data_IF_160228413556
#
_entry.id   IF_160228413556
#
_cell.length_a   1.000
_cell.length_b   1.000
_cell.length_c   1.000
_cell.angle_alpha   90.00
_cell.angle_beta   90.00
_cell.angle_gamma   90.00
#
_symmetry.space_group_name_H-M   'P 1'
#
loop_
_entity.id
_entity.type
_entity.pdbx_description
1 polymer ?
#
# COMPACT_ATOMS: atom_id res chain seq x y z
N UNK A 1 -12.74 -17.66 -13.49
CA UNK A 1 -13.07 -16.25 -14.49
C UNK A 1 -14.50 -16.64 -15.06
N UNK A 2 -14.87 -17.44 -15.62
CA UNK A 2 -16.21 -16.82 -16.24
C UNK A 2 -17.50 -16.56 -15.42
N UNK A 3 -17.58 -17.06 -14.30
CA UNK A 3 -18.46 -16.50 -13.37
C UNK A 3 -18.26 -14.94 -12.66
N UNK A 4 -17.09 -14.50 -12.86
CA UNK A 4 -16.83 -12.97 -12.72
C UNK A 4 -17.21 -12.31 -13.63
N UNK A 5 -16.71 -13.03 -14.81
CA UNK A 5 -17.18 -11.86 -16.01
C UNK A 5 -18.56 -11.80 -16.21
N UNK A 6 -19.56 -13.03 -16.01
CA UNK A 6 -20.78 -12.77 -15.84
C UNK A 6 -21.83 -12.17 -14.61
N UNK A 7 -20.62 -11.46 -13.70
CA UNK A 7 -21.45 -10.88 -12.48
C UNK A 7 -21.74 -9.38 -12.90
N UNK A 8 -20.95 -8.91 -13.65
CA UNK A 8 -20.82 -7.60 -14.17
C UNK A 8 -20.85 -6.33 -13.15
N UNK A 9 -19.85 -6.87 -11.93
CA UNK A 9 -19.41 -5.81 -11.33
C UNK A 9 -18.83 -4.56 -12.14
N UNK A 10 -19.40 -3.34 -11.53
CA UNK A 10 -18.62 -2.08 -11.74
C UNK A 10 -17.36 -1.42 -11.55
N UNK A 11 -17.04 -2.44 -9.98
CA UNK A 11 -15.73 -2.04 -9.23
C UNK A 11 -15.04 -3.34 -8.72
N UNK A 12 -13.97 -3.53 -8.39
CA UNK A 12 -13.26 -4.17 -7.69
C UNK A 12 -12.68 -2.88 -6.04
N UNK A 13 -12.84 -3.88 -5.27
CA UNK A 13 -12.41 -3.16 -3.73
C UNK A 13 -11.48 -3.98 -3.41
N UNK A 14 -9.96 -4.23 -3.05
CA UNK A 14 -9.31 -5.43 -2.24
C UNK A 14 -8.42 -4.56 -1.61
N UNK A 15 -7.82 -5.60 -0.81
CA UNK A 15 -6.45 -5.37 -0.18
C UNK A 15 -5.39 -5.59 -0.62
N UNK A 16 -4.02 -4.59 -1.24
CA UNK A 16 -3.25 -5.52 -1.84
C UNK A 16 -2.08 -6.44 -1.39
N UNK A 17 -2.21 -6.49 0.09
CA UNK A 17 -1.57 -7.42 1.03
C UNK A 17 -1.71 -9.15 0.03
N UNK A 18 -3.17 -8.70 -0.37
CA UNK A 18 -3.42 -10.39 -1.02
C UNK A 18 -2.91 -9.93 -2.16
N UNK A 19 -1.92 -10.52 -2.97
CA UNK A 19 -1.64 -10.41 -4.20
C UNK A 19 -2.42 -11.05 -5.48
N UNK A 20 -3.17 -10.67 -6.22
CA UNK A 20 -3.93 -10.94 -7.12
C UNK A 20 -5.13 -10.41 -7.95
N UNK A 21 -5.42 -9.41 -6.90
CA UNK A 21 -6.66 -8.67 -6.98
C UNK A 21 -7.12 -7.53 -8.31
N UNK A 22 -5.36 -7.00 -8.16
CA UNK A 22 -4.99 -6.17 -9.67
C UNK A 22 -5.07 -7.27 -10.52
N UNK A 23 -4.40 -7.90 -10.90
CA UNK A 23 -4.49 -8.88 -11.82
C UNK A 23 -6.38 -9.62 -12.18
N UNK A 24 -7.21 -9.58 -11.40
CA UNK A 24 -8.34 -9.70 -11.77
C UNK A 24 -9.37 -8.78 -12.02
N UNK A 25 -9.15 -7.02 -11.92
CA UNK A 25 -9.56 -5.72 -12.23
C UNK A 25 -8.91 -5.81 -13.58
N UNK A 26 -8.30 -5.96 -13.89
CA UNK A 26 -7.36 -5.99 -15.41
C UNK A 26 -7.83 -6.81 -16.50
N UNK A 27 -7.98 -8.46 -15.89
CA UNK A 27 -8.78 -9.52 -16.89
C UNK A 27 -10.10 -8.80 -16.85
N UNK A 28 -10.56 -8.41 -16.05
CA UNK A 28 -12.22 -7.69 -16.39
C UNK A 28 -12.49 -6.73 -16.87
N UNK A 29 -11.54 -5.49 -16.74
CA UNK A 29 -11.54 -4.28 -17.57
C UNK A 29 -12.17 -3.59 -16.30
N UNK A 30 -12.01 -3.28 -15.14
CA UNK A 30 -12.87 -2.72 -14.70
C UNK A 30 -11.92 -2.16 -13.47
N UNK A 31 -12.56 -0.52 -12.88
CA UNK A 31 -11.82 0.03 -12.13
C UNK A 31 -11.63 -0.42 -10.71
N UNK A 32 -10.13 -0.20 -10.55
CA UNK A 32 -9.63 -1.10 -9.04
C UNK A 32 -9.61 -0.13 -7.82
N UNK A 33 -9.96 -0.41 -7.03
CA UNK A 33 -9.60 0.55 -5.42
C UNK A 33 -9.16 -0.02 -4.33
N UNK A 34 -7.78 -0.11 -3.72
CA UNK A 34 -7.12 -0.42 -2.85
C UNK A 34 -7.21 -0.41 -1.65
N UNK A 35 -7.61 -0.87 -0.75
CA UNK A 35 -7.89 -0.52 0.51
C UNK A 35 -6.31 -1.29 1.11
N UNK A 36 -5.68 -0.03 1.86
CA UNK A 36 -4.35 -0.66 1.86
C UNK A 36 -3.74 0.26 3.45
N UNK A 37 -2.54 -0.75 4.17
CA UNK A 37 -2.83 -0.03 5.61
C UNK A 37 -1.17 0.90 5.40
N UNK A 38 -0.06 -0.02 5.07
CA UNK A 38 0.86 0.47 4.60
C UNK A 38 2.05 -1.45 4.36
N UNK A 39 2.71 -0.87 3.52
CA UNK A 39 4.09 -1.68 3.50
C UNK A 39 5.51 -1.39 4.03
N UNK A 40 6.20 -2.79 4.26
CA UNK A 40 7.63 -2.74 5.17
C UNK A 40 8.56 -1.56 3.76
N UNK A 41 8.82 -0.60 4.77
CA UNK A 41 9.94 0.07 3.98
C UNK A 41 9.16 1.03 3.25
N UNK A 42 7.62 1.35 3.12
CA UNK A 42 6.60 1.64 2.17
C UNK A 42 6.93 1.55 0.52
N UNK A 43 7.75 0.15 0.66
CA UNK A 43 7.83 -0.05 -0.59
C UNK A 43 6.78 -0.26 -1.56
N UNK A 44 5.33 -0.66 -1.54
CA UNK A 44 4.22 -0.63 -2.07
C UNK A 44 3.73 0.97 -2.65
N UNK A 45 3.42 1.71 -1.63
CA UNK A 45 3.44 2.91 -1.68
C UNK A 45 4.32 3.74 -2.62
N UNK A 46 6.29 3.45 -2.26
CA UNK A 46 7.07 3.81 -3.36
C UNK A 46 7.23 3.59 -4.76
N UNK A 47 6.69 2.01 -5.17
CA UNK A 47 7.28 1.61 -6.07
C UNK A 47 6.22 1.98 -7.12
N UNK A 48 5.09 0.90 -6.74
CA UNK A 48 3.94 0.89 -7.44
C UNK A 48 2.93 2.34 -6.77
N UNK A 49 2.49 2.78 -5.75
CA UNK A 49 1.67 3.55 -5.70
C UNK A 49 2.28 4.96 -6.02
N UNK A 50 3.50 5.33 -6.57
CA UNK A 50 4.00 6.56 -6.71
C UNK A 50 4.02 7.70 -6.06
N UNK A 51 4.08 7.09 -4.53
CA UNK A 51 4.06 8.20 -3.45
C UNK A 51 5.66 7.75 -2.87
N UNK A 52 6.22 8.89 -2.90
CA UNK A 52 7.76 9.30 -2.85
C UNK A 52 8.04 9.35 -1.41
N UNK A 53 9.14 8.25 -0.71
CA UNK A 53 9.23 8.43 0.82
C UNK A 53 10.53 8.40 0.65
N UNK A 54 11.88 9.66 0.74
CA UNK A 54 12.46 10.20 0.29
C UNK A 54 13.20 9.18 2.03
N UNK A 55 14.42 8.46 1.63
CA UNK A 55 15.20 7.79 3.22
C UNK A 55 15.65 8.98 3.75
N UNK A 56 15.92 10.27 3.42
CA UNK A 56 16.81 11.34 4.11
C UNK A 56 16.01 11.70 4.90
N UNK A 57 15.03 11.65 5.28
CA UNK A 57 13.62 12.34 5.96
C UNK A 57 12.58 11.38 6.78
N UNK A 58 12.01 10.51 5.57
CA UNK A 58 11.09 9.33 5.48
C UNK A 58 11.87 8.06 6.22
N UNK A 59 11.87 7.60 7.77
CA UNK A 59 12.30 6.70 8.60
C UNK A 59 11.40 5.44 7.35
N UNK A 60 12.01 4.88 7.13
CA UNK A 60 11.49 3.44 6.74
C UNK A 60 10.66 2.50 7.72
N UNK A 61 9.43 2.19 7.29
CA UNK A 61 8.02 1.77 8.38
C UNK A 61 9.12 0.34 8.87
N UNK A 62 8.53 0.51 10.03
CA UNK A 62 9.37 -0.70 11.04
C UNK A 62 10.48 -0.68 11.09
N UNK A 63 11.30 0.45 10.84
CA UNK A 63 13.08 0.76 11.24
C UNK A 63 13.06 1.56 12.18
N UNK A 64 12.08 1.78 13.57
CA UNK A 64 11.92 2.50 14.85
C UNK A 64 12.44 3.75 15.00
N UNK A 65 13.01 4.79 13.65
CA UNK A 65 13.48 5.80 13.44
C UNK A 65 12.58 6.56 13.38
N UNK A 66 12.70 7.81 13.58
CA UNK A 66 11.92 9.53 13.58
C UNK A 66 12.24 10.09 12.48
N UNK A 67 11.82 10.85 12.12
CA UNK A 67 12.15 12.53 11.26
C UNK A 67 13.40 12.91 11.63
N UNK A 68 13.56 12.99 13.06
CA UNK A 68 14.92 13.51 13.34
C UNK A 68 15.49 12.56 13.70
N UNK A 69 16.88 12.35 11.99
CA UNK A 69 17.62 11.62 12.39
C UNK A 69 18.80 12.38 11.76
N UNK A 70 20.15 11.86 12.90
CA UNK A 70 21.23 12.24 12.45
C UNK A 70 21.30 11.43 11.03
N UNK A 71 23.24 12.22 10.83
CA UNK A 71 23.54 11.54 9.54
C UNK A 71 23.86 10.16 9.56
N UNK A 72 24.40 9.71 10.77
CA UNK A 72 24.12 7.95 11.05
C UNK A 72 23.54 7.17 10.71
N UNK A 73 21.82 7.78 11.32
CA UNK A 73 20.94 7.25 11.44
C UNK A 73 20.39 7.31 9.75
N UNK A 74 20.71 8.24 9.54
CA UNK A 74 19.70 9.04 7.61
C UNK A 74 20.68 7.85 6.74
N UNK A 75 22.00 7.60 7.17
CA UNK A 75 22.73 6.43 6.54
C UNK A 75 22.02 5.37 6.35
N UNK A 76 21.96 4.75 7.87
CA UNK A 76 21.46 3.92 8.86
C UNK A 76 19.91 3.74 7.19
N UNK A 77 19.07 4.60 7.79
CA UNK A 77 17.95 4.19 7.38
C UNK A 77 17.95 4.00 5.80
N UNK A 78 19.12 4.54 5.13
CA UNK A 78 19.20 4.29 3.48
C UNK A 78 19.40 2.51 3.07
N UNK A 79 20.18 2.25 3.96
CA UNK A 79 20.87 0.92 3.75
C UNK A 79 19.54 0.11 4.34
N UNK A 80 18.80 0.57 5.25
CA UNK A 80 17.64 -0.39 5.62
C UNK A 80 16.85 -0.52 3.92
N UNK A 81 16.14 1.11 3.57
CA UNK A 81 15.37 0.77 2.42
C UNK A 81 16.10 -0.41 1.37
N UNK A 82 17.63 -0.03 0.86
CA UNK A 82 18.36 -0.55 -0.36
C UNK A 82 18.11 -2.13 -0.12
N UNK A 83 18.66 -2.54 1.11
CA UNK A 83 18.23 -4.06 1.60
C UNK A 83 16.71 -4.40 1.67
N UNK A 84 15.90 -4.04 2.19
CA UNK A 84 14.48 -4.30 1.86
C UNK A 84 13.74 -4.35 0.68
N UNK A 85 14.27 -3.64 -0.49
CA UNK A 85 13.99 -2.99 -1.59
C UNK A 85 14.30 -4.08 -2.68
N UNK A 86 15.79 -5.11 -2.29
CA UNK A 86 16.26 -5.89 -2.56
C UNK A 86 15.44 -7.50 -2.57
N UNK A 87 15.13 -7.20 -0.86
CA UNK A 87 14.62 -8.59 -0.58
C UNK A 87 13.39 -9.15 -0.95
N UNK A 88 12.33 -7.68 -0.84
CA UNK A 88 10.94 -7.71 -1.95
C UNK A 88 11.25 -8.45 -2.90
N UNK A 89 12.07 -7.84 -3.80
CA UNK A 89 12.37 -7.63 -5.10
C UNK A 89 12.23 -8.95 -5.47
N UNK A 90 13.43 -9.53 -4.50
CA UNK A 90 13.99 -11.44 -4.86
C UNK A 90 12.78 -12.23 -4.47
N UNK A 91 12.35 -11.78 -3.34
CA UNK A 91 11.33 -12.51 -2.38
C UNK A 91 9.50 -12.41 -3.12
N UNK A 92 8.99 -11.58 -3.35
CA UNK A 92 7.95 -11.12 -3.48
C UNK A 92 7.30 -10.76 -5.16
N UNK A 93 8.00 -9.66 -5.65
CA UNK A 93 8.14 -9.11 -6.50
C UNK A 93 8.20 -10.12 -8.09
N UNK A 94 9.53 -10.59 -8.43
CA UNK A 94 9.84 -11.81 -9.14
C UNK A 94 9.29 -12.77 -9.37
N UNK A 95 8.42 -13.40 -7.97
CA UNK A 95 7.75 -14.45 -8.01
C UNK A 95 6.04 -13.95 -8.59
N UNK A 96 5.37 -13.18 -7.83
CA UNK A 96 4.54 -12.25 -8.88
C UNK A 96 4.53 -12.17 -10.18
N UNK A 97 5.55 -11.53 -10.83
CA UNK A 97 5.67 -11.25 -12.63
C UNK A 97 5.75 -12.32 -13.10
N UNK A 98 6.17 -13.43 -12.67
CA UNK A 98 6.24 -14.66 -13.50
C UNK A 98 5.02 -15.38 -13.24
N UNK A 99 4.21 -15.22 -12.23
CA UNK A 99 2.70 -15.84 -11.61
C UNK A 99 2.02 -15.05 -12.66
N UNK A 100 1.84 -13.74 -13.29
CA UNK A 100 0.93 -13.07 -13.81
C UNK A 100 1.38 -13.11 -15.06
N UNK A 101 2.30 -13.12 -15.42
CA UNK A 101 3.17 -13.33 -16.71
C UNK A 101 2.73 -14.67 -17.40
N UNK A 102 2.36 -16.09 -16.70
CA UNK A 102 1.86 -17.02 -16.80
C UNK A 102 0.69 -17.27 -16.76
N UNK A 103 -0.01 -15.80 -16.05
CA UNK A 103 -1.76 -15.79 -16.02
C UNK A 103 -2.03 -15.29 -17.12
N UNK A 104 -1.79 -14.55 -17.58
CA UNK A 104 -2.51 -13.38 -18.84
C UNK A 104 -1.42 -14.12 -20.27
N UNK A 105 -0.30 -15.02 -20.05
CA UNK A 105 0.59 -15.23 -21.42
C UNK A 105 1.34 -14.51 -21.85
N UNK A 106 1.70 -13.27 -21.33
CA UNK A 106 2.31 -12.15 -21.57
C UNK A 106 3.44 -11.56 -20.70
N UNK A 107 4.53 -11.37 -20.89
CA UNK A 107 5.25 -10.60 -19.68
C UNK A 107 4.42 -9.57 -19.02
N UNK A 108 4.21 -9.29 -17.48
CA UNK A 108 3.37 -8.71 -16.68
C UNK A 108 3.82 -8.33 -15.73
N UNK A 109 4.15 -6.83 -15.12
CA UNK A 109 4.44 -6.41 -14.05
C UNK A 109 3.29 -6.38 -13.16
N UNK A 110 3.69 -7.20 -11.91
CA UNK A 110 2.47 -7.28 -10.67
C UNK A 110 2.88 -5.28 -9.74
N UNK A 111 3.96 -5.47 -10.03
CA UNK A 111 3.51 -4.11 -9.60
C UNK A 111 2.76 -2.70 -10.45
N UNK A 112 3.28 -2.99 -11.72
CA UNK A 112 2.91 -2.16 -13.22
C UNK A 112 1.26 -2.17 -12.61
N UNK A 113 0.76 -3.15 -12.60
CA UNK A 113 -0.82 -3.55 -12.62
C UNK A 113 -1.46 -2.82 -10.86
N UNK A 114 -0.73 -3.30 -10.20
CA UNK A 114 -1.68 -2.76 -8.81
C UNK A 114 -1.05 -0.76 -9.31
N UNK A 115 0.28 -0.53 -9.75
CA UNK A 115 -0.04 0.84 -10.33
C UNK A 115 -0.94 1.45 -11.01
N UNK A 116 -2.06 0.68 -11.81
CA UNK A 116 -3.29 1.13 -12.19
C UNK A 116 -4.23 1.58 -11.62
N UNK A 117 -4.12 1.31 -10.07
CA UNK A 117 -5.75 1.62 -9.20
C UNK A 117 -6.10 2.81 -9.34
N UNK A 118 -6.96 2.56 -9.23
CA UNK A 118 -7.53 4.31 -9.89
C UNK A 118 -7.86 5.21 -8.27
N UNK A 119 -8.00 4.48 -7.06
CA UNK A 119 -8.23 5.24 -5.76
C UNK A 119 -6.94 4.14 -4.39
N UNK A 120 -6.31 4.56 -4.10
CA UNK A 120 -5.76 3.97 -2.82
C UNK A 120 -6.28 4.83 -1.50
N UNK A 121 -7.31 3.88 -1.15
CA UNK A 121 -7.88 4.39 0.60
C UNK A 121 -6.76 3.50 1.73
N UNK A 122 -6.00 4.56 1.91
CA UNK A 122 -4.96 4.50 3.35
C UNK A 122 -5.92 4.64 4.69
N UNK A 123 -5.52 3.04 5.32
CA UNK A 123 -6.12 3.13 6.38
C UNK A 123 -5.27 3.53 7.53
N UNK A 124 -4.66 5.10 7.48
CA UNK A 124 -4.46 5.78 8.75
C UNK A 124 -5.08 7.39 8.24
N UNK A 125 -4.28 8.13 9.04
CA UNK A 125 -4.67 9.39 8.82
C UNK A 125 -3.29 10.12 8.51
N UNK A 126 -3.08 11.12 7.68
CA UNK A 126 -2.21 11.64 7.09
C UNK A 126 -1.49 12.31 8.47
N UNK A 127 -2.16 12.87 9.33
CA UNK A 127 -1.07 13.11 10.61
C UNK A 127 -0.22 12.12 11.43
N UNK A 128 -0.66 10.64 11.12
CA UNK A 128 -0.02 9.26 11.71
C UNK A 128 1.29 9.17 11.14
N UNK A 129 1.40 9.59 9.36
CA UNK A 129 2.66 9.31 8.54
C UNK A 129 3.21 10.65 8.96
N UNK A 130 4.87 10.18 8.43
CA UNK A 130 5.52 11.19 8.36
C UNK A 130 5.30 12.15 6.98
N UNK A 131 5.62 13.31 7.11
CA UNK A 131 5.18 14.10 6.23
C UNK A 131 5.92 13.95 4.63
N UNK A 132 4.99 14.00 3.81
CA UNK A 132 5.93 13.29 2.36
C UNK A 132 4.45 13.60 1.41
N UNK A 133 5.46 13.82 0.21
CA UNK A 133 4.30 14.40 -1.26
C UNK A 133 3.39 12.91 -1.18
N UNK A 134 1.96 13.25 -1.42
CA UNK A 134 1.31 11.79 -1.99
C UNK A 134 0.19 12.20 -3.19
N UNK A 135 0.50 11.38 -3.96
CA UNK A 135 -0.66 11.36 -4.92
C UNK A 135 -2.17 12.04 -5.06
N UNK A 136 -2.91 12.54 -5.69
CA UNK A 136 -4.47 12.76 -5.68
C UNK A 136 -4.99 11.41 -5.73
N UNK A 137 -4.93 10.46 -5.76
CA UNK A 137 -5.81 9.30 -5.82
C UNK A 137 -5.37 8.23 -4.36
N UNK A 138 -4.58 8.82 -3.40
CA UNK A 138 -3.79 8.26 -1.94
C UNK A 138 -4.93 9.14 -1.35
N UNK A 139 -5.94 8.44 -0.50
CA UNK A 139 -7.16 9.27 0.49
C UNK A 139 -6.85 8.48 1.54
N UNK A 140 -6.67 8.95 2.59
CA UNK A 140 -6.72 8.59 4.12
C UNK A 140 -8.20 8.60 4.83
N UNK A 141 -8.45 7.28 4.70
CA UNK A 141 -9.42 7.10 5.18
C UNK A 141 -9.45 6.34 7.00
N UNK A 142 -8.53 6.78 7.44
CA UNK A 142 -8.55 6.41 9.13
C UNK A 142 -9.84 6.55 9.84
N UNK A 143 -9.98 5.29 11.00
CA UNK A 143 -10.88 5.22 12.01
C UNK A 143 -12.55 5.05 10.55
N UNK A 144 -12.16 3.94 9.77
CA UNK A 144 -13.43 3.44 9.05
C UNK A 144 -13.85 2.81 9.72
N UNK A 145 -13.66 2.00 10.61
CA UNK A 145 -14.40 0.89 11.88
C UNK A 145 -14.52 1.65 12.77
N UNK A 146 -14.40 2.96 13.25
CA UNK A 146 -14.97 3.81 14.56
C UNK A 146 -16.45 4.43 14.47
N UNK A 147 -17.11 3.71 15.68
CA UNK A 147 -18.58 4.25 15.74
C UNK A 147 -18.67 6.04 16.75
N UNK A 148 -19.57 6.34 16.26
CA UNK A 148 -19.76 7.40 17.58
C UNK A 148 -19.39 7.00 18.39
N UNK A 149 -18.81 8.51 19.30
CA UNK A 149 -18.38 7.69 20.91
C UNK A 149 -20.03 7.96 21.50
N UNK A 150 -20.30 6.89 22.53
CA UNK A 150 -20.83 6.27 23.87
C UNK A 150 -21.28 8.44 24.53
N UNK A 151 -22.05 8.64 24.86
CA UNK A 151 -21.82 9.67 26.28
C UNK A 151 -21.29 9.08 27.30
N UNK A 152 -20.31 9.76 27.98
CA UNK A 152 -19.90 9.35 28.94
C UNK A 152 -20.56 9.19 30.25
N UNK A 153 -20.53 8.26 31.00
CA UNK A 153 -21.50 7.51 32.19
C UNK A 153 -21.26 9.02 33.35
N UNK A 154 -22.49 9.47 33.68
CA UNK A 154 -22.25 10.57 34.75
C UNK A 154 -21.79 10.83 35.76
N UNK A 155 -21.19 9.76 35.95
CA UNK A 155 -21.17 8.72 37.67
C UNK A 155 -19.57 8.05 37.19
N UNK A 156 -18.59 8.66 37.42
CA UNK A 156 -17.35 7.73 38.05
C UNK A 156 -17.18 8.19 39.03
N UNK A 157 -17.98 6.84 39.95
CA UNK A 157 -17.36 6.98 41.34
C UNK A 157 -15.83 6.53 41.54
N UNK A 158 -15.03 7.87 42.10
CA UNK A 158 -14.17 7.16 42.46
C UNK A 158 -13.94 6.92 44.53
#
# INVERSE_FOLDING_TARGET
>A
MKKLKEGNYDLLLADPVKAGSDLVADILGIPLVLSFRSSPVNNCERHCGQMPAPPSFVPGAMSKLTDKMDFSERVWNFLFYALHDIVINHTFWNVLDRYYSDVKGTPTSACELMSKADIWLIRTYWDFEFPRPFPPNFKYVGGIHCRPAKPLPEFVST
#
